data_IF_722768695602
#
_entry.id   IF_722768695602
#
_cell.length_a   1.000
_cell.length_b   1.000
_cell.length_c   1.000
_cell.angle_alpha   90.00
_cell.angle_beta   90.00
_cell.angle_gamma   90.00
#
_symmetry.space_group_name_H-M   'P 1'
#
loop_
_entity.id
_entity.type
_entity.pdbx_description
1 polymer ?
#
# COMPACT_ATOMS: atom_id res chain seq x y z
N UNK A 1 5.05 21.30 9.67
CA UNK A 1 3.21 22.35 8.77
C UNK A 1 3.58 21.45 7.48
N UNK A 2 4.60 21.91 6.51
CA UNK A 2 4.61 21.50 4.99
C UNK A 2 4.10 19.99 4.95
N UNK A 3 4.68 19.18 5.72
CA UNK A 3 4.09 17.67 5.68
C UNK A 3 2.24 17.39 5.39
N UNK A 4 1.97 18.36 6.62
CA UNK A 4 0.75 18.38 7.17
C UNK A 4 -0.42 19.07 5.90
N UNK A 5 0.15 20.18 5.19
CA UNK A 5 -0.32 20.78 3.98
C UNK A 5 -0.47 19.97 2.65
N UNK A 6 0.64 19.25 2.48
CA UNK A 6 0.99 18.50 1.29
C UNK A 6 0.08 17.35 0.74
N UNK A 7 -0.38 16.91 2.43
CA UNK A 7 -1.15 15.48 2.05
C UNK A 7 -2.43 16.42 2.74
N UNK A 8 -2.80 17.24 2.96
CA UNK A 8 -4.52 17.57 3.13
C UNK A 8 -4.99 18.20 2.09
N UNK A 9 -3.99 18.52 0.98
CA UNK A 9 -4.10 18.91 -0.51
C UNK A 9 -4.38 17.79 -1.75
N UNK A 10 -3.05 16.87 -1.13
CA UNK A 10 -3.27 15.63 -1.61
C UNK A 10 -4.31 14.70 -1.10
N UNK A 11 -5.07 14.53 -0.17
CA UNK A 11 -6.15 14.55 0.18
C UNK A 11 -7.16 15.22 -0.13
N UNK A 12 -7.37 16.28 -1.05
CA UNK A 12 -8.32 17.13 -1.45
C UNK A 12 -9.33 17.52 -0.38
N UNK A 13 -8.53 17.95 0.79
CA UNK A 13 -9.55 18.28 2.00
C UNK A 13 -10.34 16.96 2.94
N UNK A 14 -10.17 16.20 2.21
CA UNK A 14 -11.40 15.18 2.88
C UNK A 14 -10.79 14.20 3.97
N UNK A 15 -9.41 14.44 4.43
CA UNK A 15 -8.75 13.78 5.63
C UNK A 15 -9.83 14.36 6.86
N UNK A 16 -9.23 12.95 7.75
CA UNK A 16 -9.74 13.92 9.40
C UNK A 16 -8.68 14.52 9.49
N UNK A 17 -8.93 15.85 9.65
CA UNK A 17 -7.75 16.50 10.68
C UNK A 17 -6.56 16.01 11.93
N UNK A 18 -7.56 15.41 12.73
CA UNK A 18 -6.75 14.93 14.22
C UNK A 18 -6.12 13.64 13.79
N UNK A 19 -6.23 12.43 12.91
CA UNK A 19 -5.88 11.97 12.45
C UNK A 19 -4.30 12.44 11.36
N UNK A 20 -4.76 12.99 10.80
CA UNK A 20 -3.38 13.51 9.89
C UNK A 20 -2.92 14.13 10.35
N UNK A 21 -3.13 14.95 11.68
CA UNK A 21 -1.95 15.57 12.78
C UNK A 21 -1.28 14.98 13.71
N UNK A 22 -2.29 13.78 13.72
CA UNK A 22 -0.98 12.37 14.21
C UNK A 22 -0.21 12.04 13.97
N UNK A 23 -0.26 11.35 12.78
CA UNK A 23 0.22 10.75 11.38
C UNK A 23 1.74 11.93 11.39
N UNK A 24 1.61 12.99 10.80
CA UNK A 24 2.58 13.70 10.94
C UNK A 24 3.34 14.46 11.59
N UNK A 25 2.95 14.57 13.08
CA UNK A 25 3.55 15.43 13.79
C UNK A 25 4.34 14.09 14.41
N UNK A 26 4.12 12.81 14.16
CA UNK A 26 4.86 11.66 15.10
C UNK A 26 5.86 10.81 13.81
N UNK A 27 5.55 11.13 12.83
CA UNK A 27 6.18 10.40 11.59
C UNK A 27 8.05 10.49 12.36
N UNK A 28 7.90 11.56 12.12
CA UNK A 28 10.20 11.50 12.46
C UNK A 28 10.34 10.44 13.65
N UNK A 29 9.40 10.68 14.87
CA UNK A 29 10.02 9.72 16.04
C UNK A 29 9.59 7.87 15.54
N UNK A 30 8.91 7.86 14.89
CA UNK A 30 9.00 6.19 13.97
C UNK A 30 9.90 6.07 13.01
N UNK A 31 10.04 6.44 12.38
CA UNK A 31 11.51 7.10 11.62
C UNK A 31 12.64 6.51 12.28
N UNK A 32 12.74 7.26 13.89
CA UNK A 32 13.98 6.80 14.42
C UNK A 32 13.65 5.87 15.35
N UNK A 33 12.81 5.58 15.55
CA UNK A 33 12.27 4.17 16.16
C UNK A 33 12.44 2.84 15.44
N UNK A 34 12.51 2.94 13.87
CA UNK A 34 12.90 1.91 12.99
C UNK A 34 14.41 1.69 12.93
N UNK A 35 14.42 2.87 12.90
CA UNK A 35 16.37 2.68 12.59
C UNK A 35 17.27 2.30 13.93
N UNK A 36 16.57 2.53 14.75
CA UNK A 36 16.95 1.81 16.48
C UNK A 36 16.92 0.36 16.53
N UNK A 37 15.72 -0.13 15.21
CA UNK A 37 15.79 -1.76 15.53
C UNK A 37 16.16 -2.19 14.33
N UNK A 38 17.33 -1.49 13.72
CA UNK A 38 18.14 -2.02 13.04
C UNK A 38 17.27 -1.89 11.27
N UNK A 39 16.11 -0.79 10.94
CA UNK A 39 16.20 -0.62 9.83
C UNK A 39 17.11 0.46 8.85
N UNK A 40 17.82 0.21 7.81
CA UNK A 40 18.44 0.71 7.09
C UNK A 40 17.38 2.05 6.65
N UNK A 41 16.87 3.46 6.93
CA UNK A 41 16.10 4.31 6.47
C UNK A 41 17.21 5.65 6.01
N UNK A 42 18.16 5.40 5.44
CA UNK A 42 19.22 6.58 5.73
C UNK A 42 19.10 7.37 3.83
N UNK A 43 18.42 6.98 2.90
CA UNK A 43 18.23 8.11 1.53
C UNK A 43 17.06 8.80 2.10
N UNK A 44 16.88 9.86 1.75
CA UNK A 44 15.27 10.35 1.95
C UNK A 44 15.28 11.12 0.15
N UNK A 45 14.11 10.60 -0.05
CA UNK A 45 13.88 11.23 -1.67
C UNK A 45 12.30 11.69 -1.62
N UNK A 46 12.25 12.09 -3.16
CA UNK A 46 10.77 12.84 -3.42
C UNK A 46 10.18 11.77 -4.09
N UNK A 47 9.28 12.24 -3.92
CA UNK A 47 7.82 11.34 -4.85
C UNK A 47 6.65 12.61 -5.21
N UNK A 48 5.67 12.34 -6.33
CA UNK A 48 4.89 13.37 -6.68
C UNK A 48 3.79 13.97 -5.35
N UNK A 49 3.20 14.48 -5.39
CA UNK A 49 2.39 15.85 -4.95
C UNK A 49 3.29 16.29 -3.49
N UNK A 50 5.29 16.09 -3.05
CA UNK A 50 5.66 16.79 -2.13
C UNK A 50 6.14 17.84 -2.30
N UNK A 51 5.97 18.71 -1.53
CA UNK A 51 7.07 20.04 -1.60
C UNK A 51 8.36 19.89 -1.03
N UNK A 52 9.01 19.07 -0.35
CA UNK A 52 10.22 18.26 -0.12
C UNK A 52 10.45 16.91 0.11
N UNK A 53 11.51 16.62 -0.45
CA UNK A 53 12.37 15.16 0.13
C UNK A 53 11.84 14.79 1.71
N UNK A 54 11.19 13.52 1.93
CA UNK A 54 10.69 13.09 2.89
C UNK A 54 10.22 11.75 2.74
N UNK A 55 10.60 11.12 1.64
CA UNK A 55 10.42 9.26 1.75
C UNK A 55 11.74 8.79 2.21
N UNK A 56 12.11 8.28 3.55
CA UNK A 56 13.02 7.15 3.84
C UNK A 56 12.95 5.91 3.11
N UNK A 57 14.13 5.35 2.15
CA UNK A 57 14.40 4.71 1.70
C UNK A 57 15.86 3.82 2.40
N UNK A 58 16.21 2.78 2.25
CA UNK A 58 17.27 1.44 2.13
C UNK A 58 18.52 2.32 1.29
N UNK A 59 19.69 2.47 1.59
CA UNK A 59 20.67 2.63 0.72
C UNK A 59 21.02 1.96 -0.47
N UNK A 60 21.01 2.62 -1.47
CA UNK A 60 20.72 1.99 -3.00
C UNK A 60 19.23 2.06 -3.55
N UNK A 61 18.44 2.69 -2.81
CA UNK A 61 16.85 3.09 -3.05
C UNK A 61 15.86 2.06 -3.20
N UNK A 62 16.18 0.67 -2.49
CA UNK A 62 15.76 -0.57 -2.85
C UNK A 62 14.66 -0.10 -1.92
N UNK A 63 13.74 -1.45 -2.27
CA UNK A 63 12.49 -1.68 -1.87
C UNK A 63 12.42 -1.69 -0.31
N UNK A 64 11.70 -0.79 0.67
CA UNK A 64 11.45 -0.68 1.98
C UNK A 64 10.99 -1.46 2.95
N UNK A 65 9.72 -2.23 2.39
CA UNK A 65 8.99 -3.45 2.81
C UNK A 65 9.89 -4.65 3.41
N UNK A 66 10.54 -5.40 2.56
CA UNK A 66 11.19 -6.65 2.89
C UNK A 66 11.77 -5.92 3.75
N UNK A 67 12.71 -5.01 4.03
CA UNK A 67 13.46 -4.68 5.10
C UNK A 67 13.22 -3.69 6.32
N UNK A 68 12.01 -3.60 6.32
CA UNK A 68 11.61 -3.33 7.89
C UNK A 68 10.89 -4.34 8.18
N UNK A 69 9.85 -5.61 7.18
CA UNK A 69 9.48 -6.86 7.97
C UNK A 69 10.94 -7.25 8.28
N UNK A 70 12.08 -7.71 7.84
CA UNK A 70 13.57 -8.33 8.28
C UNK A 70 13.66 -7.70 9.26
N UNK A 71 14.12 -6.17 9.80
CA UNK A 71 14.23 -5.76 10.93
C UNK A 71 13.40 -6.03 12.31
N UNK A 72 11.83 -5.90 11.85
CA UNK A 72 11.22 -5.85 13.12
C UNK A 72 10.68 -7.47 13.21
N UNK A 73 10.93 -8.23 12.64
CA UNK A 73 11.34 -9.84 12.84
C UNK A 73 11.85 -10.44 13.56
N UNK A 74 13.46 -9.90 12.98
CA UNK A 74 14.51 -9.73 13.99
C UNK A 74 14.36 -9.50 15.43
N UNK A 75 13.85 -8.10 15.49
CA UNK A 75 13.28 -6.91 16.97
C UNK A 75 12.48 -8.38 17.73
N UNK A 76 11.09 -8.45 17.00
CA UNK A 76 10.34 -9.61 17.99
C UNK A 76 10.96 -10.70 18.25
N UNK A 77 11.61 -11.11 17.33
CA UNK A 77 12.02 -12.72 18.06
C UNK A 77 13.16 -12.56 19.34
N UNK A 78 14.05 -11.22 19.17
CA UNK A 78 14.91 -11.14 20.27
C UNK A 78 14.32 -10.78 21.03
N UNK A 79 13.06 -10.24 21.34
CA UNK A 79 12.77 -9.74 22.43
C UNK A 79 11.44 -10.73 23.29
N UNK A 80 11.54 -12.19 22.15
CA UNK A 80 10.73 -13.45 23.00
C UNK A 80 9.02 -13.54 22.14
N UNK A 81 9.30 -12.62 21.31
CA UNK A 81 7.40 -12.65 20.81
C UNK A 81 6.92 -14.10 20.16
N UNK A 82 5.98 -14.58 20.72
CA UNK A 82 5.38 -15.21 19.69
C UNK A 82 4.67 -15.45 18.63
N UNK A 83 5.77 -15.77 17.71
CA UNK A 83 5.41 -14.86 16.13
C UNK A 83 4.46 -16.48 15.43
N UNK A 84 3.58 -16.78 14.90
CA UNK A 84 2.51 -18.04 14.79
C UNK A 84 2.49 -17.81 13.45
N UNK A 85 3.59 -18.19 12.54
CA UNK A 85 3.45 -18.17 10.97
C UNK A 85 2.38 -19.63 10.66
N UNK A 86 1.67 -19.55 9.54
CA UNK A 86 0.35 -20.55 8.78
C UNK A 86 -0.62 -20.87 9.80
N UNK A 87 -0.67 -19.74 10.65
CA UNK A 87 -1.77 -20.06 11.22
C UNK A 87 -3.03 -18.79 11.07
N UNK A 88 -3.75 -19.34 10.69
CA UNK A 88 -5.43 -18.46 10.22
C UNK A 88 -5.98 -18.15 11.18
N UNK A 89 -6.07 -16.61 11.41
CA UNK A 89 -7.19 -16.61 12.04
C UNK A 89 -8.69 -16.29 11.62
N UNK A 90 -9.64 -17.09 11.98
CA UNK A 90 -10.83 -17.17 11.48
C UNK A 90 -12.06 -16.43 11.60
N UNK A 91 -11.90 -16.13 13.18
CA UNK A 91 -12.99 -15.42 13.88
C UNK A 91 -12.55 -14.78 15.20
N UNK A 92 -13.07 -13.22 15.51
CA UNK A 92 -12.83 -12.50 16.90
C UNK A 92 -13.67 -13.01 17.91
N UNK A 93 -13.33 -13.29 18.65
CA UNK A 93 -14.12 -13.89 20.15
C UNK A 93 -15.01 -12.63 20.68
N UNK A 94 -15.71 -12.51 20.80
CA UNK A 94 -17.03 -11.24 21.77
C UNK A 94 -17.62 -11.83 23.17
N UNK A 95 -17.16 -11.16 24.15
CA UNK A 95 -18.23 -11.61 25.28
C UNK A 95 -18.43 -9.95 25.61
N UNK A 96 -19.79 -9.85 25.62
CA UNK A 96 -20.51 -8.15 25.51
C UNK A 96 -20.51 -7.62 24.61
N UNK A 97 -19.84 -7.06 24.92
CA UNK A 97 -19.62 -5.77 23.56
C UNK A 97 -17.99 -5.92 23.59
N UNK A 98 -16.93 -6.72 24.50
CA UNK A 98 -15.85 -6.68 24.52
C UNK A 98 -15.27 -7.99 23.23
N UNK A 99 -14.15 -7.72 22.68
CA UNK A 99 -13.51 -8.95 22.01
C UNK A 99 -12.19 -9.23 22.91
N UNK A 100 -12.65 -10.67 23.01
CA UNK A 100 -11.55 -11.45 24.13
C UNK A 100 -10.79 -11.94 23.39
N UNK A 101 -10.84 -12.30 22.41
CA UNK A 101 -9.65 -13.71 21.52
C UNK A 101 -9.68 -13.58 20.38
N UNK A 102 -9.02 -14.77 19.46
CA UNK A 102 -9.22 -14.91 18.33
C UNK A 102 -9.43 -16.47 18.37
N UNK A 103 -10.05 -17.29 17.68
CA UNK A 103 -10.35 -18.29 16.77
C UNK A 103 -9.34 -18.61 15.96
N UNK A 104 -8.26 -19.61 15.57
CA UNK A 104 -7.41 -19.65 14.92
C UNK A 104 -7.39 -20.82 14.52
N UNK A 105 -6.83 -21.17 13.00
CA UNK A 105 -7.27 -22.53 12.09
C UNK A 105 -5.49 -22.72 12.06
N UNK A 106 -4.70 -23.72 11.77
CA UNK A 106 -3.66 -23.84 12.03
C UNK A 106 -3.51 -25.60 11.70
N UNK A 107 -2.91 -25.98 10.42
CA UNK A 107 -2.89 -27.16 9.99
C UNK A 107 -3.76 -28.29 10.08
N UNK A 108 -5.39 -27.57 10.20
CA UNK A 108 -6.47 -28.43 9.87
C UNK A 108 -6.76 -28.46 11.08
N UNK A 109 -6.31 -28.15 12.61
CA UNK A 109 -6.95 -27.89 13.86
C UNK A 109 -7.41 -26.63 14.48
N UNK A 110 -8.39 -26.67 15.11
CA UNK A 110 -8.87 -25.11 15.45
C UNK A 110 -8.49 -25.05 16.97
N UNK A 111 -8.05 -23.50 17.78
CA UNK A 111 -7.95 -23.15 18.80
C UNK A 111 -8.44 -22.12 19.14
N UNK A 112 -8.22 -21.47 20.15
CA UNK A 112 -8.54 -20.26 20.57
C UNK A 112 -7.61 -19.69 21.31
N UNK A 113 -7.33 -18.20 20.74
CA UNK A 113 -6.34 -17.84 21.50
C UNK A 113 -7.13 -16.23 22.75
N UNK A 114 -6.84 -16.34 23.86
CA UNK A 114 -7.38 -15.61 24.66
C UNK A 114 -6.53 -14.37 24.85
N UNK A 115 -6.97 -13.32 24.62
CA UNK A 115 -6.34 -11.75 24.83
C UNK A 115 -7.07 -10.84 25.58
N UNK A 116 -6.37 -9.74 25.98
CA UNK A 116 -7.03 -8.54 26.74
C UNK A 116 -7.63 -7.75 25.92
N UNK A 117 -6.39 -7.72 24.82
CA UNK A 117 -6.86 -6.88 23.31
C UNK A 117 -6.45 -7.44 22.25
N UNK A 118 -6.98 -7.09 20.77
CA UNK A 118 -6.60 -7.91 19.54
C UNK A 118 -6.52 -6.87 18.80
N UNK A 119 -5.08 -6.68 18.11
CA UNK A 119 -4.95 -5.57 17.40
C UNK A 119 -5.08 -6.26 15.70
N UNK A 120 -6.01 -5.69 15.05
CA UNK A 120 -6.36 -5.87 13.05
C UNK A 120 -5.51 -5.22 12.61
N UNK A 121 -4.32 -5.82 11.67
CA UNK A 121 -3.35 -5.29 10.89
C UNK A 121 -3.15 -6.27 9.54
N UNK A 122 -4.19 -6.84 9.12
CA UNK A 122 -4.37 -7.82 7.98
C UNK A 122 -4.33 -7.05 6.66
N UNK A 123 -4.31 -5.83 6.86
CA UNK A 123 -4.46 -4.84 5.32
C UNK A 123 -5.56 -4.79 5.16
N UNK A 124 -5.55 -4.21 3.68
CA UNK A 124 -6.94 -4.52 2.87
C UNK A 124 -7.43 -5.36 2.30
N UNK A 125 -8.04 -5.24 0.80
CA UNK A 125 -9.05 -6.02 -0.04
C UNK A 125 -8.86 -5.82 -1.19
N UNK A 126 -7.67 -5.66 -1.38
CA UNK A 126 -6.74 -4.89 -3.14
C UNK A 126 -6.82 -6.13 -4.03
N UNK A 127 -6.46 -7.51 -3.33
CA UNK A 127 -6.65 -8.89 -4.17
C UNK A 127 -7.80 -9.39 -3.88
N UNK A 128 -8.80 -9.00 -3.46
CA UNK A 128 -10.57 -9.31 -3.27
C UNK A 128 -11.20 -8.77 -4.82
N UNK A 129 -11.60 -9.63 -6.08
CA UNK A 129 -12.21 -9.01 -6.96
C UNK A 129 -13.44 -8.45 -6.57
N UNK A 130 -14.42 -9.53 -5.84
CA UNK A 130 -15.65 -9.37 -4.81
C UNK A 130 -15.63 -8.19 -4.30
N UNK A 131 -15.00 -7.72 -3.27
CA UNK A 131 -14.66 -6.77 -2.49
C UNK A 131 -14.50 -5.45 -3.29
N UNK A 132 -13.48 -5.50 -4.28
CA UNK A 132 -13.44 -4.66 -5.07
C UNK A 132 -14.27 -3.56 -6.22
N UNK A 133 -15.17 -4.88 -6.61
CA UNK A 133 -16.59 -5.00 -7.23
C UNK A 133 -17.56 -4.19 -6.57
N UNK A 134 -17.97 -4.68 -5.19
CA UNK A 134 -18.74 -4.38 -4.63
C UNK A 134 -18.67 -2.93 -3.83
N UNK A 135 -17.41 -2.43 -3.57
CA UNK A 135 -17.28 -1.04 -2.88
C UNK A 135 -16.82 0.11 -4.43
N UNK A 136 -16.79 -0.59 -5.53
CA UNK A 136 -16.07 0.15 -6.62
C UNK A 136 -16.42 -0.57 -7.79
N UNK A 137 -17.68 -0.23 -8.47
CA UNK A 137 -17.96 -0.99 -8.91
C UNK A 137 -17.53 -0.92 -11.03
N UNK A 138 -17.10 -0.22 -11.23
CA UNK A 138 -15.83 0.87 -12.42
C UNK A 138 -14.77 -0.15 -12.30
N UNK A 139 -14.26 -0.28 -11.05
CA UNK A 139 -13.11 -1.62 -11.46
C UNK A 139 -13.07 -2.90 -11.59
N UNK A 140 -14.47 -3.42 -12.08
CA UNK A 140 -14.63 -4.90 -12.06
C UNK A 140 -13.82 -5.51 -13.03
N UNK A 141 -13.09 -6.16 -13.16
CA UNK A 141 -12.62 -7.17 -13.79
C UNK A 141 -10.80 -6.49 -14.17
N UNK A 142 -10.18 -5.64 -13.09
CA UNK A 142 -9.18 -4.93 -13.16
C UNK A 142 -8.21 -5.96 -12.20
N UNK A 143 -6.68 -5.73 -12.76
CA UNK A 143 -6.48 -6.52 -12.16
C UNK A 143 -5.87 -6.29 -10.59
N UNK A 144 -4.74 -6.65 -9.82
CA UNK A 144 -4.59 -6.12 -8.53
C UNK A 144 -2.77 -6.43 -8.37
N UNK A 145 -1.90 -5.35 -8.06
CA UNK A 145 -0.12 -5.35 -7.91
C UNK A 145 -0.39 -5.62 -6.30
N UNK A 146 -1.40 -6.14 -5.42
CA UNK A 146 -1.44 -6.42 -4.37
C UNK A 146 -0.81 -7.67 -3.93
N UNK A 147 -0.27 -7.82 -3.30
CA UNK A 147 -0.11 -9.71 -2.54
C UNK A 147 -1.47 -10.25 -2.21
N UNK A 148 -1.59 -11.90 -2.85
CA UNK A 148 -2.35 -12.43 -3.20
C UNK A 148 -3.63 -12.84 -1.79
N UNK A 149 -2.61 -12.49 -0.66
CA UNK A 149 -3.02 -12.59 1.07
C UNK A 149 -3.66 -11.16 1.06
N UNK A 150 -4.14 -10.09 0.57
CA UNK A 150 -4.68 -8.78 1.22
C UNK A 150 -6.41 -9.15 0.63
N UNK A 151 -6.99 -10.01 1.13
CA UNK A 151 -8.38 -10.44 0.77
C UNK A 151 -9.39 -9.85 1.31
N UNK A 152 -9.36 -9.01 2.69
CA UNK A 152 -10.28 -8.31 3.59
C UNK A 152 -10.80 -8.95 4.08
N UNK A 153 -10.42 -11.07 4.85
CA UNK A 153 -10.56 -10.67 5.82
C UNK A 153 -10.97 -10.25 7.54
N UNK A 154 -9.86 -9.65 7.82
CA UNK A 154 -9.85 -8.33 8.83
C UNK A 154 -10.82 -7.84 8.61
N UNK A 155 -11.11 -7.12 7.87
CA UNK A 155 -12.07 -6.48 7.41
C UNK A 155 -13.57 -6.65 7.69
N UNK A 156 -14.04 -7.81 7.42
CA UNK A 156 -15.15 -8.82 7.37
C UNK A 156 -15.42 -9.30 9.01
N UNK A 157 -13.64 -9.66 9.45
CA UNK A 157 -14.06 -10.40 10.97
C UNK A 157 -14.71 -8.99 11.88
N UNK A 158 -13.89 -7.58 11.91
CA UNK A 158 -14.16 -6.48 12.64
C UNK A 158 -15.84 -5.90 12.08
N UNK A 159 -16.28 -6.33 11.00
CA UNK A 159 -18.02 -5.93 10.55
C UNK A 159 -18.56 -6.77 11.55
N UNK A 160 -18.12 -7.73 12.08
CA UNK A 160 -19.20 -9.22 12.05
C UNK A 160 -18.90 -8.79 13.80
N UNK A 161 -18.28 -8.62 14.40
CA UNK A 161 -18.04 -8.02 15.61
C UNK A 161 -18.49 -6.85 16.24
N UNK A 162 -19.61 -5.70 14.89
CA UNK A 162 -19.75 -4.24 15.43
C UNK A 162 -19.05 -3.25 14.91
N UNK A 163 -17.83 -3.58 14.09
CA UNK A 163 -16.91 -2.49 13.80
C UNK A 163 -17.63 -1.99 12.64
N UNK A 164 -17.58 -0.61 13.08
CA UNK A 164 -17.58 0.29 11.81
C UNK A 164 -16.67 0.35 10.56
N UNK A 165 -16.72 0.60 9.50
CA UNK A 165 -15.98 0.75 7.99
C UNK A 165 -16.16 2.08 7.68
N UNK A 166 -14.61 2.42 7.52
CA UNK A 166 -14.51 3.82 6.97
C UNK A 166 -13.72 3.94 5.42
N UNK A 167 -14.16 4.96 4.71
CA UNK A 167 -13.44 4.98 2.95
C UNK A 167 -12.94 3.79 2.16
N UNK A 168 -14.16 3.13 2.38
CA UNK A 168 -14.01 1.61 2.13
C UNK A 168 -14.24 1.36 0.17
N UNK A 169 -14.81 3.07 -0.04
CA UNK A 169 -14.97 2.91 -2.08
C UNK A 169 -13.22 3.59 -2.16
N UNK A 170 -12.80 4.53 -1.40
CA UNK A 170 -11.40 4.91 -1.81
C UNK A 170 -10.12 3.98 -1.93
N UNK A 171 -10.46 3.49 -2.94
CA UNK A 171 -9.73 2.60 -3.96
C UNK A 171 -8.75 2.96 -4.50
N UNK A 172 -7.29 2.92 -4.86
CA UNK A 172 -6.59 3.44 -5.35
C UNK A 172 -6.11 2.87 -6.56
N UNK A 173 -6.27 3.49 -8.22
CA UNK A 173 -5.78 2.57 -9.28
C UNK A 173 -4.09 2.86 -9.69
N UNK A 174 -3.30 2.11 -9.81
CA UNK A 174 -1.93 2.49 -10.65
C UNK A 174 -2.00 2.46 -11.75
N UNK A 175 -1.58 3.54 -12.34
CA UNK A 175 -1.59 4.11 -14.20
C UNK A 175 -0.67 2.69 -14.83
N UNK A 176 0.39 2.58 -14.24
CA UNK A 176 1.82 1.87 -15.28
C UNK A 176 2.06 0.80 -14.49
N UNK A 177 1.44 -0.65 -14.56
CA UNK A 177 0.96 -1.93 -15.06
C UNK A 177 1.31 -2.28 -16.16
N UNK A 178 1.95 -4.17 -16.10
CA UNK A 178 2.36 -4.69 -17.31
C UNK A 178 1.11 -5.12 -17.60
N UNK A 179 0.28 -5.31 -19.01
CA UNK A 179 -1.26 -5.45 -18.96
C UNK A 179 -1.65 -7.01 -18.67
N UNK A 180 -0.55 -7.80 -19.23
CA UNK A 180 -0.60 -9.48 -19.03
C UNK A 180 -0.64 -10.14 -17.89
N UNK A 181 0.14 -9.51 -16.79
CA UNK A 181 0.51 -10.07 -15.47
C UNK A 181 0.37 -9.48 -14.16
N UNK A 182 -0.25 -7.78 -14.70
CA UNK A 182 -0.34 -7.01 -13.16
C UNK A 182 0.79 -6.57 -12.59
N UNK A 183 2.16 -6.59 -13.37
CA UNK A 183 3.59 -6.64 -12.68
C UNK A 183 3.65 -5.14 -12.79
N UNK A 184 3.93 -4.44 -11.67
CA UNK A 184 4.16 -3.05 -11.30
C UNK A 184 5.22 -2.38 -11.87
N UNK A 185 5.11 -1.26 -12.76
CA UNK A 185 6.12 -0.78 -12.97
C UNK A 185 6.05 0.71 -12.34
N UNK A 186 7.26 0.65 -11.74
CA UNK A 186 7.44 1.72 -10.50
C UNK A 186 6.93 3.63 -10.81
N UNK A 187 6.73 4.31 -10.26
CA UNK A 187 6.59 5.57 -10.29
C UNK A 187 7.86 6.22 -10.40
N UNK A 188 8.74 5.68 -9.98
CA UNK A 188 10.35 6.36 -10.40
C UNK A 188 10.29 5.96 -12.16
N UNK A 189 9.95 5.24 -12.73
CA UNK A 189 10.04 5.35 -14.45
C UNK A 189 9.72 6.50 -14.28
N UNK A 190 8.41 7.15 -14.19
CA UNK A 190 7.51 8.42 -14.95
C UNK A 190 8.60 9.47 -14.14
N UNK A 191 8.82 9.22 -12.96
CA UNK A 191 9.87 10.72 -12.18
C UNK A 191 11.20 11.17 -13.07
N UNK A 192 11.76 9.74 -13.61
CA UNK A 192 13.19 10.20 -14.36
C UNK A 192 12.87 10.44 -15.80
N UNK A 193 12.05 10.35 -16.12
CA UNK A 193 11.64 11.07 -17.73
C UNK A 193 10.61 9.90 -18.26
N UNK A 194 10.31 9.15 -18.21
CA UNK A 194 9.52 7.84 -18.62
C UNK A 194 8.12 8.72 -19.38
N UNK A 195 7.63 8.89 -20.56
CA UNK A 195 5.93 9.43 -21.09
C UNK A 195 5.38 8.24 -21.27
N UNK A 196 4.05 8.82 -20.94
CA UNK A 196 2.80 8.03 -21.83
C UNK A 196 2.20 8.67 -23.25
N UNK A 197 2.59 7.53 -24.41
CA UNK A 197 1.66 7.76 -25.81
C UNK A 197 0.71 6.83 -25.35
N UNK A 198 -0.44 7.01 -26.62
CA UNK A 198 -1.43 6.15 -26.84
C UNK A 198 -1.08 5.65 -28.35
N UNK A 199 -1.91 4.78 -28.64
CA UNK A 199 -1.76 4.01 -29.77
C UNK A 199 -1.71 5.25 -31.02
N UNK A 200 -1.73 6.03 -31.46
CA UNK A 200 -1.64 7.36 -31.87
C UNK A 200 0.38 7.92 -31.84
N UNK A 201 0.49 7.24 -31.10
CA UNK A 201 1.99 7.94 -31.23
C UNK A 201 1.87 9.41 -29.99
N UNK A 202 0.63 9.75 -29.64
CA UNK A 202 1.09 11.13 -28.95
C UNK A 202 0.95 10.81 -27.61
N UNK A 203 1.72 11.89 -26.69
CA UNK A 203 1.37 12.16 -25.65
C UNK A 203 0.03 12.93 -25.09
N UNK A 204 -0.48 12.13 -23.94
CA UNK A 204 -1.84 13.00 -23.39
C UNK A 204 -2.28 12.83 -22.47
N UNK A 205 -1.28 13.05 -21.53
CA UNK A 205 -0.98 13.00 -20.06
C UNK A 205 0.21 14.02 -19.36
N UNK A 206 0.39 14.45 -18.49
CA UNK A 206 1.81 15.29 -17.50
C UNK A 206 1.81 13.45 -16.92
N UNK A 207 2.79 12.99 -16.90
CA UNK A 207 2.91 11.84 -16.27
C UNK A 207 3.57 12.26 -15.12
N UNK A 208 3.55 13.12 -14.01
CA UNK A 208 3.97 13.71 -12.70
C UNK A 208 2.70 13.81 -12.15
N UNK A 209 1.60 13.51 -12.80
CA UNK A 209 0.43 13.95 -11.94
C UNK A 209 -0.25 12.70 -10.76
N UNK A 210 -1.22 12.70 -9.97
CA UNK A 210 -0.99 11.92 -9.07
C UNK A 210 -1.56 10.42 -9.68
N UNK A 211 -1.80 9.55 -9.15
CA UNK A 211 -2.24 8.13 -9.68
C UNK A 211 -3.68 8.43 -10.44
N UNK A 212 -4.33 8.89 -9.75
CA UNK A 212 -5.62 8.71 -9.98
C UNK A 212 -5.80 9.93 -11.53
N UNK A 213 -5.69 10.88 -11.66
CA UNK A 213 -5.47 11.98 -12.60
C UNK A 213 -4.73 11.04 -13.79
N UNK A 214 -3.72 10.55 -13.56
CA UNK A 214 -2.81 9.75 -14.98
C UNK A 214 -3.75 8.34 -15.25
N UNK A 215 -4.27 7.55 -14.64
CA UNK A 215 -5.15 6.74 -14.57
C UNK A 215 -6.29 6.74 -15.26
N UNK A 216 -7.39 7.96 -14.86
CA UNK A 216 -8.55 8.22 -15.36
C UNK A 216 -8.06 8.43 -16.67
N UNK A 217 -6.93 9.35 -17.36
CA UNK A 217 -6.59 9.89 -18.49
C UNK A 217 -6.15 8.71 -19.39
N UNK A 218 -5.51 7.36 -18.88
CA UNK A 218 -5.13 6.56 -19.50
C UNK A 218 -6.43 5.57 -19.81
N UNK A 219 -7.05 5.26 -19.20
CA UNK A 219 -8.45 4.87 -19.09
C UNK A 219 -9.57 5.46 -20.66
N UNK A 220 -9.70 6.71 -20.72
CA UNK A 220 -10.33 7.54 -21.84
C UNK A 220 -9.32 6.96 -22.81
N UNK A 221 -7.98 6.41 -23.04
CA UNK A 221 -7.61 6.05 -24.29
C UNK A 221 -8.08 4.89 -24.77
N UNK A 222 -7.84 5.10 -26.23
CA UNK A 222 -7.81 3.26 -26.73
C UNK A 222 -7.43 1.81 -26.76
N UNK A 223 -8.42 1.49 -25.96
CA UNK A 223 -7.63 -0.15 -25.65
C UNK A 223 -8.06 0.35 -24.25
N UNK A 224 -8.09 1.05 -23.45
CA UNK A 224 -7.91 1.63 -21.80
C UNK A 224 -6.02 1.04 -21.62
N UNK A 225 -5.28 1.79 -22.25
CA UNK A 225 -4.02 1.21 -22.43
C UNK A 225 -3.30 1.96 -22.85
N UNK A 226 -1.77 2.35 -22.63
CA UNK A 226 -0.84 3.40 -23.52
C UNK A 226 0.64 2.60 -23.38
N UNK A 227 1.32 3.08 -23.97
CA UNK A 227 2.77 2.57 -23.97
C UNK A 227 3.57 3.75 -23.38
N UNK A 228 4.55 3.15 -22.23
CA UNK A 228 5.65 3.53 -21.30
C UNK A 228 6.46 4.04 -21.96
N UNK A 229 7.21 4.85 -22.78
CA UNK A 229 8.55 5.26 -23.44
C UNK A 229 9.13 6.05 -22.34
N UNK A 230 10.46 4.91 -22.36
CA UNK A 230 11.71 6.04 -22.20
C UNK A 230 12.93 5.41 -22.84
N UNK A 231 13.91 6.23 -22.29
CA UNK A 231 15.52 6.25 -23.43
C UNK A 231 16.56 5.08 -22.35
N UNK A 232 17.29 4.69 -22.90
CA UNK A 232 18.87 4.10 -21.75
C UNK A 232 18.89 4.98 -20.95
N UNK A 233 19.10 6.50 -21.03
CA UNK A 233 19.40 7.18 -19.85
C UNK A 233 18.38 6.86 -18.60
N UNK A 234 17.17 6.50 -18.68
CA UNK A 234 16.40 5.98 -17.68
C UNK A 234 16.32 4.83 -17.18
N UNK A 235 16.44 3.97 -17.92
CA UNK A 235 17.03 2.45 -17.92
C UNK A 235 17.77 2.05 -17.11
N UNK A 236 19.28 3.35 -17.57
CA UNK A 236 20.31 3.24 -16.39
C UNK A 236 20.36 4.03 -14.85
N UNK A 237 19.40 4.75 -14.91
CA UNK A 237 18.98 5.51 -13.76
C UNK A 237 18.63 4.81 -12.90
N UNK A 238 17.72 3.89 -13.27
CA UNK A 238 16.66 2.72 -12.30
C UNK A 238 17.20 1.03 -12.37
N UNK A 239 18.06 1.00 -12.85
CA UNK A 239 18.22 -0.39 -13.09
C UNK A 239 18.08 -1.54 -13.40
N UNK A 240 17.97 -2.61 -12.98
CA UNK A 240 16.61 -3.44 -13.11
C UNK A 240 15.20 -3.32 -12.72
N UNK A 241 14.11 -2.63 -13.85
CA UNK A 241 13.02 -2.12 -13.65
C UNK A 241 12.47 -3.65 -13.78
N UNK A 242 11.64 -4.31 -12.33
CA UNK A 242 11.18 -5.84 -12.25
C UNK A 242 10.11 -5.46 -13.80
N UNK A 243 9.71 -6.72 -14.69
CA UNK A 243 8.87 -6.74 -15.65
C UNK A 243 9.43 -6.39 -16.99
N UNK A 244 10.65 -5.96 -17.30
CA UNK A 244 11.71 -5.46 -18.70
C UNK A 244 12.87 -6.74 -18.43
#
# INVERSE_FOLDING_TARGET
>A
ELFYQDTLKGGKNKNNPELLKTMTENSGEIITWLVDRGADLTEVTYTGGQSVKRIHRPTGGKAVGPMIVAALSETAEKQGIDIRTESTVKELLKEGDRVVGVKVEHKGKTYTIKAKAVVMATGGFGANPAMVEKYKPELKGFGSTNSPAITGEGITMVESVGGALVDMTEIQTHPTVVHNNTAMITEAVRGEGAILVNRDGKRFINELETRDVVSKAELEQEGKSAFLVFDETVREKLGAINGY
#
